data_IF_974052851020
#
_entry.id   IF_974052851020
#
_cell.length_a   1.000
_cell.length_b   1.000
_cell.length_c   1.000
_cell.angle_alpha   90.00
_cell.angle_beta   90.00
_cell.angle_gamma   90.00
#
_symmetry.space_group_name_H-M   'P 1'
#
loop_
_entity.id
_entity.type
_entity.pdbx_description
1 polymer ?
#
# COMPACT_ATOMS: atom_id res chain seq x y z
N UNK A 1 6.75 -24.65 -21.19
CA UNK A 1 5.72 -24.34 -20.49
C UNK A 1 5.20 -22.71 -20.58
N UNK A 2 4.14 -22.33 -20.80
CA UNK A 2 3.53 -21.11 -21.14
C UNK A 2 4.71 -20.35 -20.03
N UNK A 3 4.33 -18.77 -20.01
CA UNK A 3 4.57 -18.20 -19.02
C UNK A 3 3.60 -17.92 -18.06
N UNK A 4 3.28 -17.64 -16.85
CA UNK A 4 2.37 -17.74 -16.02
C UNK A 4 2.05 -16.34 -15.76
N UNK A 5 1.20 -15.33 -15.74
CA UNK A 5 0.73 -14.03 -15.57
C UNK A 5 0.02 -13.85 -14.86
N UNK A 6 -0.21 -14.74 -13.82
CA UNK A 6 -0.88 -14.43 -12.44
C UNK A 6 -0.30 -13.62 -11.69
N UNK A 7 0.89 -13.95 -11.29
CA UNK A 7 1.27 -13.18 -10.64
C UNK A 7 1.20 -11.19 -10.91
N UNK A 8 1.63 -11.52 -12.29
CA UNK A 8 1.27 -9.63 -12.73
C UNK A 8 -0.11 -9.38 -12.46
N UNK A 9 -0.99 -10.30 -13.08
CA UNK A 9 -2.24 -9.98 -13.06
C UNK A 9 -2.90 -9.29 -11.49
N UNK A 10 -2.26 -10.18 -10.05
CA UNK A 10 -2.67 -9.82 -9.21
C UNK A 10 -1.81 -8.54 -8.73
N UNK A 11 -0.77 -8.53 -8.95
CA UNK A 11 -0.10 -7.32 -9.01
C UNK A 11 -0.58 -5.90 -9.73
N UNK A 12 -1.29 -6.14 -11.20
CA UNK A 12 -1.84 -4.87 -11.45
C UNK A 12 -3.39 -4.53 -11.30
N UNK A 13 -3.87 -5.73 -10.69
CA UNK A 13 -5.35 -5.95 -9.65
C UNK A 13 -5.09 -4.85 -8.10
N UNK A 14 -4.05 -5.14 -7.97
CA UNK A 14 -3.72 -4.15 -7.03
C UNK A 14 -3.21 -2.62 -6.97
N UNK A 15 -2.77 -2.49 -8.32
CA UNK A 15 -2.15 -1.05 -8.48
C UNK A 15 -3.29 -0.29 -9.12
N UNK A 16 -4.49 -1.03 -9.82
CA UNK A 16 -5.53 -0.67 -10.27
C UNK A 16 -6.84 -0.12 -9.48
N UNK A 17 -6.59 0.53 -8.70
CA UNK A 17 -6.92 1.92 -7.91
C UNK A 17 -6.62 2.75 -7.14
N UNK A 18 -7.18 4.07 -7.23
CA UNK A 18 -6.64 5.29 -7.29
C UNK A 18 -6.02 5.52 -5.72
N UNK A 19 -7.15 5.20 -4.74
CA UNK A 19 -6.70 5.53 -3.36
C UNK A 19 -4.99 4.74 -2.95
N UNK A 20 -5.03 3.58 -3.83
CA UNK A 20 -3.41 2.83 -3.69
C UNK A 20 -2.30 3.73 -4.32
N UNK A 21 -2.97 4.14 -5.32
CA UNK A 21 -1.59 5.14 -6.44
C UNK A 21 -1.26 6.06 -5.46
N UNK A 22 -2.33 7.12 -5.00
CA UNK A 22 -2.27 7.98 -4.30
C UNK A 22 -1.50 8.08 -2.67
N UNK A 23 -1.50 6.61 -2.31
CA UNK A 23 -0.81 6.01 -1.09
C UNK A 23 0.63 5.90 -1.42
N UNK A 24 1.13 5.12 -2.47
CA UNK A 24 2.02 5.18 -2.92
C UNK A 24 2.71 6.33 -2.86
N UNK A 25 2.54 7.13 -4.16
CA UNK A 25 2.58 8.65 -4.43
C UNK A 25 2.97 9.06 -2.99
N UNK A 26 2.24 9.17 -2.23
CA UNK A 26 2.60 10.11 -0.75
C UNK A 26 3.79 9.52 -0.09
N UNK A 27 4.25 7.73 0.45
CA UNK A 27 5.16 7.27 0.49
C UNK A 27 6.54 7.56 0.15
N UNK A 28 6.31 8.05 -1.68
CA UNK A 28 7.80 8.25 -1.89
C UNK A 28 8.92 7.40 -2.49
N UNK A 29 10.24 7.88 -1.90
CA UNK A 29 11.30 7.22 -1.59
C UNK A 29 11.87 6.60 -0.52
N UNK A 30 11.00 7.42 0.45
CA UNK A 30 11.28 7.08 1.93
C UNK A 30 10.28 5.50 2.75
N UNK A 31 10.13 6.01 3.54
CA UNK A 31 9.08 5.35 4.55
C UNK A 31 7.83 6.37 5.10
N UNK A 32 6.93 6.11 5.76
CA UNK A 32 5.91 7.04 6.21
C UNK A 32 5.11 6.29 7.29
N UNK A 33 4.46 6.64 8.24
CA UNK A 33 3.86 6.40 9.27
C UNK A 33 2.26 6.33 8.77
N UNK A 34 1.25 5.37 9.34
CA UNK A 34 0.16 5.69 8.95
C UNK A 34 -0.64 6.67 8.65
N UNK A 35 -0.42 7.27 9.85
CA UNK A 35 -1.00 9.10 10.62
C UNK A 35 -0.05 9.87 9.65
N UNK A 36 0.91 9.74 9.10
CA UNK A 36 1.63 11.07 7.49
C UNK A 36 0.90 9.96 6.80
N UNK A 37 0.23 9.40 6.36
CA UNK A 37 -0.06 8.84 5.20
C UNK A 37 -1.90 9.25 5.45
N UNK A 38 -2.19 9.24 6.47
CA UNK A 38 -3.49 9.83 6.45
C UNK A 38 -3.62 11.11 6.33
N UNK A 39 -2.94 12.15 6.89
CA UNK A 39 -2.57 13.18 7.15
C UNK A 39 -2.38 13.82 5.15
N UNK A 40 -1.44 13.26 4.65
CA UNK A 40 -1.13 13.47 3.47
C UNK A 40 -2.31 13.24 1.99
N UNK A 41 -3.01 12.14 2.45
CA UNK A 41 -4.17 11.50 1.22
C UNK A 41 -5.49 12.29 1.57
N UNK A 42 -5.85 12.66 2.91
CA UNK A 42 -6.81 12.91 3.27
C UNK A 42 -7.85 11.56 3.43
N UNK A 43 -7.58 10.74 3.79
CA UNK A 43 -8.00 9.05 3.79
C UNK A 43 -8.50 8.89 5.46
N UNK A 44 -9.23 8.50 5.55
CA UNK A 44 -9.46 7.86 6.63
C UNK A 44 -8.33 6.99 7.61
N UNK A 45 -8.24 6.92 8.67
CA UNK A 45 -7.08 5.82 9.10
C UNK A 45 -7.29 4.05 8.85
N UNK A 46 -9.09 3.76 9.01
CA UNK A 46 -9.46 2.40 8.29
C UNK A 46 -9.35 2.30 7.12
N UNK A 47 -9.76 3.57 6.01
CA UNK A 47 -9.18 3.22 4.51
C UNK A 47 -7.66 2.99 3.73
N UNK A 48 -7.12 3.73 5.01
CA UNK A 48 -5.55 3.84 4.19
C UNK A 48 -4.90 2.13 5.07
N UNK A 49 -5.66 1.68 5.87
CA UNK A 49 -4.77 0.61 6.51
C UNK A 49 -5.24 -0.77 6.14
N UNK A 50 -6.54 -0.92 5.40
CA UNK A 50 -7.37 -1.59 4.48
C UNK A 50 -6.37 -1.43 3.08
N UNK A 51 -5.67 -0.55 2.34
CA UNK A 51 -5.53 -0.57 1.07
C UNK A 51 -3.42 -0.52 1.14
N UNK A 52 -2.82 -0.51 2.47
CA UNK A 52 -1.77 -0.77 3.20
C UNK A 52 -1.68 -2.02 3.11
N UNK A 53 -2.56 -2.82 3.62
CA UNK A 53 -2.64 -4.27 3.67
C UNK A 53 -3.17 -4.99 2.19
N UNK A 54 -3.92 -4.38 1.02
CA UNK A 54 -3.90 -5.22 -0.34
C UNK A 54 -2.54 -4.99 -0.70
N UNK A 55 -1.91 -3.60 -0.77
CA UNK A 55 -0.71 -3.60 -1.22
C UNK A 55 0.67 -4.34 -0.64
N UNK A 56 0.33 -4.66 0.39
CA UNK A 56 1.41 -5.90 1.08
C UNK A 56 1.24 -6.84 0.93
N UNK A 57 -0.15 -7.48 0.96
CA UNK A 57 -0.32 -8.76 0.08
C UNK A 57 0.18 -9.24 -1.17
N UNK A 58 -0.38 -7.52 -1.93
CA UNK A 58 0.74 -7.79 -3.39
C UNK A 58 2.19 -7.67 -3.56
N UNK A 59 2.22 -7.67 -2.53
CA UNK A 59 4.00 -7.74 -2.68
C UNK A 59 4.35 -6.35 -2.95
N UNK A 60 3.68 -4.96 -3.07
CA UNK A 60 4.27 -3.84 -3.74
C UNK A 60 5.13 -3.06 -2.65
N UNK A 61 4.76 -3.17 -1.25
CA UNK A 61 5.32 -2.43 -0.32
C UNK A 61 5.25 -3.28 0.95
N UNK A 62 6.24 -2.99 1.69
CA UNK A 62 6.64 -3.49 3.26
C UNK A 62 6.52 -2.94 4.16
N UNK A 63 5.96 -3.18 5.21
CA UNK A 63 6.08 -2.00 6.30
C UNK A 63 6.80 -3.18 7.52
N UNK A 64 6.81 -2.31 7.98
CA UNK A 64 7.69 -2.70 9.75
C UNK A 64 6.66 -1.51 11.02
N UNK A 65 6.89 -2.53 11.72
CA UNK A 65 6.41 -1.70 13.34
C UNK A 65 7.59 -1.12 13.87
N UNK A 66 7.82 -0.21 14.33
CA UNK A 66 9.15 0.75 14.96
C UNK A 66 8.13 1.44 16.48
N UNK A 67 9.02 1.02 17.03
CA UNK A 67 7.80 2.00 18.43
C UNK A 67 6.93 0.75 19.25
N UNK A 68 6.87 0.86 20.82
CA UNK A 68 5.93 0.25 21.59
C UNK A 68 4.39 0.82 21.38
N UNK A 69 3.89 0.64 20.40
CA UNK A 69 1.98 1.66 19.93
C UNK A 69 1.12 0.44 20.24
N UNK A 70 0.65 0.36 21.38
CA UNK A 70 -0.77 -0.78 21.26
C UNK A 70 -1.65 0.22 20.88
#
# INVERSE_FOLDING_TARGET
MPPSFGPFAHLFKALAEANRLRILHAIGPGEKTVSELVAATGLSQPLVSHHLRALRAAGVLRSRRDGAFV
#
